data_IF_162858046652
#
_entry.id   IF_162858046652
#
_cell.length_a   1.000
_cell.length_b   1.000
_cell.length_c   1.000
_cell.angle_alpha   90.00
_cell.angle_beta   90.00
_cell.angle_gamma   90.00
#
_symmetry.space_group_name_H-M   'P 1'
#
loop_
_entity.id
_entity.type
_entity.pdbx_description
1 polymer ?
#
# COMPACT_ATOMS: atom_id res chain seq x y z
N UNK A 1 -12.21 -8.16 1.08
CA UNK A 1 -12.80 -7.39 0.85
C UNK A 1 -14.02 -7.52 0.21
N UNK A 2 -14.92 -7.09 0.92
CA UNK A 2 -16.81 -7.40 0.91
C UNK A 2 -17.29 -6.98 -0.54
N UNK A 3 -16.89 -6.48 -0.71
CA UNK A 3 -17.39 -5.94 -2.70
C UNK A 3 -17.09 -7.16 -3.61
N UNK A 4 -16.06 -8.48 -3.31
CA UNK A 4 -15.67 -9.42 -4.10
C UNK A 4 -16.30 -10.22 -4.09
N UNK A 5 -16.54 -10.52 -2.23
CA UNK A 5 -17.69 -11.51 -1.76
C UNK A 5 -18.83 -11.46 -2.36
N UNK A 6 -19.63 -9.74 -2.56
CA UNK A 6 -20.96 -9.62 -2.54
C UNK A 6 -21.24 -9.92 -4.70
N UNK A 7 -20.13 -9.50 -5.10
CA UNK A 7 -20.08 -9.94 -6.77
C UNK A 7 -19.82 -11.59 -7.10
N UNK A 8 -19.32 -12.36 -6.27
CA UNK A 8 -19.17 -14.23 -5.99
C UNK A 8 -20.33 -14.13 -5.71
N UNK A 9 -21.37 -13.65 -5.24
CA UNK A 9 -22.56 -14.45 -4.01
C UNK A 9 -22.32 -15.41 -3.20
N UNK A 10 -21.20 -14.79 -2.48
CA UNK A 10 -20.23 -15.46 -1.18
C UNK A 10 -20.61 -14.46 0.06
N UNK A 11 -21.25 -13.39 -0.38
CA UNK A 11 -21.61 -12.50 1.00
C UNK A 11 -21.95 -12.90 2.25
N UNK A 12 -21.98 -12.94 3.63
CA UNK A 12 -22.93 -13.32 4.40
C UNK A 12 -24.00 -11.48 4.36
N UNK A 13 -25.01 -11.86 3.85
CA UNK A 13 -25.96 -10.77 3.60
C UNK A 13 -26.77 -10.92 4.70
N UNK A 14 -26.93 -11.32 5.91
CA UNK A 14 -27.20 -11.22 7.30
C UNK A 14 -26.09 -10.08 8.32
N UNK A 15 -25.41 -10.19 7.81
CA UNK A 15 -24.11 -10.14 8.63
C UNK A 15 -23.68 -8.30 8.21
N UNK A 16 -23.53 -8.48 6.42
CA UNK A 16 -23.58 -7.17 5.64
C UNK A 16 -24.32 -6.81 4.19
N UNK A 17 -25.38 -6.52 5.21
CA UNK A 17 -26.98 -6.07 4.39
C UNK A 17 -26.18 -5.39 3.35
N UNK A 18 -25.49 -4.45 3.54
CA UNK A 18 -25.16 -2.89 2.99
C UNK A 18 -24.60 -2.99 1.73
N UNK A 19 -23.28 -3.94 1.47
CA UNK A 19 -22.80 -4.70 0.64
C UNK A 19 -23.37 -5.57 -0.26
N UNK A 20 -24.76 -5.74 0.13
CA UNK A 20 -25.73 -6.91 -0.53
C UNK A 20 -25.70 -6.16 -2.51
N UNK A 21 -26.11 -5.11 -2.38
CA UNK A 21 -26.54 -4.35 -3.75
C UNK A 21 -24.87 -4.03 -4.40
N UNK A 22 -23.81 -5.27 -3.95
CA UNK A 22 -22.78 -5.01 -5.49
C UNK A 22 -22.73 -6.22 -5.92
N UNK A 23 -23.84 -7.39 -5.92
CA UNK A 23 -23.95 -8.68 -6.64
C UNK A 23 -24.32 -7.61 -8.06
N UNK A 24 -24.87 -6.83 -8.18
CA UNK A 24 -24.98 -6.04 -9.50
C UNK A 24 -23.56 -5.19 -10.01
N UNK A 25 -23.44 -5.91 -11.10
CA UNK A 25 -22.74 -4.48 -12.11
C UNK A 25 -22.54 -3.17 -11.68
N UNK A 26 -24.11 -2.89 -12.37
CA UNK A 26 -24.36 -1.24 -12.40
C UNK A 26 -23.89 -1.03 -11.19
N UNK A 27 -24.33 -1.41 -9.71
CA UNK A 27 -23.57 -0.55 -8.53
C UNK A 27 -22.04 -0.57 -8.52
N UNK A 28 -21.39 -1.56 -8.83
CA UNK A 28 -20.18 -1.71 -8.81
C UNK A 28 -19.26 -0.60 -9.45
N UNK A 29 -20.16 -0.28 -11.01
CA UNK A 29 -19.66 0.25 -11.70
C UNK A 29 -19.55 1.66 -11.33
N UNK A 30 -20.96 1.99 -10.81
CA UNK A 30 -20.99 3.24 -10.41
C UNK A 30 -20.18 3.93 -9.09
N UNK A 31 -20.13 2.93 -8.01
CA UNK A 31 -19.04 2.55 -6.82
C UNK A 31 -17.82 2.94 -7.48
N UNK A 32 -17.01 2.35 -8.61
CA UNK A 32 -15.62 2.55 -9.12
C UNK A 32 -15.13 3.76 -9.83
N UNK A 33 -16.44 4.11 -10.63
CA UNK A 33 -15.94 5.55 -11.11
C UNK A 33 -16.12 6.91 -9.68
N UNK A 34 -16.80 6.86 -8.99
CA UNK A 34 -17.26 7.94 -8.12
C UNK A 34 -15.89 7.42 -7.31
N UNK A 35 -15.35 6.27 -7.03
CA UNK A 35 -14.07 5.82 -6.23
C UNK A 35 -12.89 7.14 -7.68
N UNK A 36 -12.99 6.45 -8.44
CA UNK A 36 -11.92 7.44 -9.50
C UNK A 36 -11.59 8.90 -9.41
N UNK A 37 -12.87 9.36 -9.13
CA UNK A 37 -12.86 11.09 -9.06
C UNK A 37 -12.30 11.27 -7.51
N UNK A 38 -12.25 10.55 -6.59
CA UNK A 38 -11.72 10.61 -5.25
C UNK A 38 -9.84 10.52 -5.46
N UNK A 39 -9.09 10.24 -6.22
CA UNK A 39 -8.11 9.87 -6.54
C UNK A 39 -7.67 11.17 -7.78
N UNK A 40 -8.38 11.93 -8.50
CA UNK A 40 -7.75 12.62 -9.67
C UNK A 40 -8.57 13.79 -8.91
N UNK A 41 -9.16 13.86 -8.36
CA UNK A 41 -9.83 15.31 -8.03
C UNK A 41 -8.76 16.05 -6.60
N UNK A 42 -8.23 15.15 -5.81
CA UNK A 42 -7.59 15.28 -4.79
C UNK A 42 -6.02 15.15 -5.27
N UNK A 43 -5.56 14.71 -5.72
CA UNK A 43 -4.45 14.46 -6.58
C UNK A 43 -3.60 14.03 -5.68
N UNK A 44 -3.88 12.23 -5.31
CA UNK A 44 -3.42 11.65 -4.69
C UNK A 44 -2.53 10.71 -4.73
N UNK A 45 -1.46 10.74 -4.77
CA UNK A 45 0.15 10.14 -5.29
C UNK A 45 -0.03 8.83 -4.31
N UNK A 46 0.71 7.87 -4.52
CA UNK A 46 0.94 6.67 -5.02
C UNK A 46 2.14 6.16 -4.66
N UNK A 47 2.78 5.56 -3.34
CA UNK A 47 4.01 4.92 -3.09
C UNK A 47 3.75 3.83 -2.83
N UNK A 48 4.23 2.32 -3.12
CA UNK A 48 4.13 1.18 -2.38
C UNK A 48 5.45 0.16 -3.27
N UNK A 49 5.15 -0.97 -2.94
CA UNK A 49 5.89 -2.05 -3.00
C UNK A 49 4.94 -3.18 -3.27
N UNK A 50 5.56 -4.03 -4.15
CA UNK A 50 4.87 -5.51 -3.97
C UNK A 50 6.15 -6.53 -4.01
N UNK A 51 5.66 -7.52 -3.35
CA UNK A 51 7.02 -8.72 -3.03
C UNK A 51 6.31 -9.98 -3.62
N UNK A 52 7.16 -11.21 -4.20
CA UNK A 52 6.13 -12.34 -4.89
C UNK A 52 7.03 -12.95 -2.85
N UNK A 53 6.43 -13.75 -2.65
CA UNK A 53 6.55 -14.19 -1.20
C UNK A 53 7.84 -15.78 -1.75
N UNK A 54 7.11 -16.54 -2.86
CA UNK A 54 8.13 -17.60 -3.40
C UNK A 54 9.20 -17.49 -3.95
N UNK A 55 9.87 -16.25 -4.57
CA UNK A 55 10.94 -15.32 -5.14
C UNK A 55 11.86 -15.11 -4.34
N UNK A 56 11.41 -14.74 -3.33
CA UNK A 56 12.20 -13.62 -1.67
C UNK A 56 12.37 -15.11 -0.85
N UNK A 57 11.62 -15.92 -1.02
CA UNK A 57 12.02 -17.29 -0.11
C UNK A 57 13.67 -17.89 -1.01
N UNK A 58 12.93 -18.21 -2.39
CA UNK A 58 14.38 -19.15 -2.63
C UNK A 58 15.40 -18.50 -3.36
N UNK A 59 15.56 -16.83 -3.39
CA UNK A 59 16.77 -16.21 -3.48
C UNK A 59 17.45 -15.68 -2.63
N UNK A 60 16.54 -15.79 -1.13
CA UNK A 60 17.50 -14.90 0.20
C UNK A 60 16.96 -15.67 1.24
N UNK A 61 16.41 -16.76 1.68
CA UNK A 61 15.92 -17.76 2.56
C UNK A 61 17.43 -18.49 2.77
N UNK A 62 17.40 -18.71 4.01
CA UNK A 62 18.83 -19.97 4.13
C UNK A 62 17.87 -20.14 5.65
N UNK A 63 17.36 -21.68 5.25
CA UNK A 63 16.51 -21.99 6.47
C UNK A 63 17.19 -22.51 7.73
N UNK A 64 16.48 -21.23 9.15
CA UNK A 64 16.46 -21.12 10.28
C UNK A 64 17.95 -20.47 10.57
N UNK A 65 18.25 -19.93 9.31
CA UNK A 65 19.91 -19.16 9.72
C UNK A 65 19.42 -17.46 8.75
N UNK A 66 18.72 -17.64 7.75
CA UNK A 66 18.22 -15.91 7.30
C UNK A 66 16.61 -16.07 6.58
N UNK A 67 15.67 -15.46 7.36
CA UNK A 67 14.51 -15.72 7.48
C UNK A 67 13.59 -14.61 7.71
N UNK A 68 14.31 -13.48 6.14
CA UNK A 68 13.68 -12.17 6.05
C UNK A 68 12.15 -12.25 6.36
N UNK A 69 11.36 -10.70 7.04
CA UNK A 69 10.38 -10.90 7.34
C UNK A 69 9.79 -10.11 5.76
N UNK A 70 9.08 -10.60 4.77
CA UNK A 70 8.53 -9.99 3.90
C UNK A 70 8.26 -8.62 4.16
N UNK A 71 6.94 -7.93 4.98
CA UNK A 71 6.42 -7.02 5.58
C UNK A 71 7.82 -5.76 6.35
N UNK A 72 8.54 -6.05 6.65
CA UNK A 72 9.52 -5.49 6.94
C UNK A 72 10.56 -4.67 5.52
N UNK A 73 11.20 -6.24 4.58
CA UNK A 73 11.50 -5.47 3.03
C UNK A 73 10.48 -5.04 2.48
N UNK A 74 9.18 -4.95 2.72
CA UNK A 74 8.30 -4.17 1.98
C UNK A 74 8.37 -2.76 2.41
N UNK A 75 8.32 -2.68 3.79
CA UNK A 75 8.14 -1.16 4.61
C UNK A 75 8.99 -0.96 4.20
N UNK A 76 10.45 -1.12 4.22
CA UNK A 76 11.80 -0.71 3.80
C UNK A 76 11.52 -0.12 2.65
N UNK A 77 11.57 -0.58 1.68
CA UNK A 77 11.27 -0.39 0.46
C UNK A 77 10.34 1.00 0.13
N UNK A 78 9.47 1.27 0.87
CA UNK A 78 8.32 1.90 0.72
C UNK A 78 8.75 3.57 1.49
N UNK A 79 9.70 3.23 2.71
CA UNK A 79 10.05 4.31 3.28
C UNK A 79 11.08 4.90 2.62
N UNK A 80 12.06 4.34 1.93
CA UNK A 80 12.60 4.71 1.15
C UNK A 80 12.39 5.61 -0.43
N UNK A 81 11.54 5.43 -0.87
CA UNK A 81 10.56 6.00 -2.05
C UNK A 81 9.60 7.22 -1.23
N UNK A 82 9.31 7.28 0.06
CA UNK A 82 8.67 8.13 0.82
C UNK A 82 9.36 9.38 0.64
N UNK A 83 10.43 8.63 1.58
CA UNK A 83 11.26 9.65 1.73
C UNK A 83 12.01 10.80 0.52
N UNK A 84 12.28 10.20 -0.42
CA UNK A 84 12.80 10.42 -1.45
C UNK A 84 11.77 11.52 -2.28
N UNK A 85 10.39 11.18 -2.12
CA UNK A 85 8.97 11.83 -2.85
C UNK A 85 8.85 13.30 -1.47
N UNK A 86 9.52 13.29 -0.24
CA UNK A 86 9.51 14.35 0.40
C UNK A 86 10.53 15.23 0.36
N UNK A 87 11.61 14.43 0.22
CA UNK A 87 12.98 15.12 -0.55
C UNK A 87 12.45 15.92 -1.56
N UNK A 88 11.99 15.65 -2.74
CA UNK A 88 11.68 16.26 -3.64
C UNK A 88 10.67 17.61 -3.82
N UNK A 89 9.51 17.23 -2.32
CA UNK A 89 8.92 18.16 -2.04
C UNK A 89 8.99 19.54 -0.95
N UNK A 90 10.13 18.98 -0.99
CA UNK A 90 10.36 20.15 0.22
C UNK A 90 9.86 19.54 1.79
N UNK A 91 9.22 18.31 1.77
CA UNK A 91 8.49 18.55 2.84
C UNK A 91 8.68 17.96 3.77
N UNK A 92 7.80 17.53 4.69
CA UNK A 92 8.02 16.34 6.38
C UNK A 92 6.18 15.81 5.79
N UNK A 93 6.48 14.46 6.60
CA UNK A 93 5.67 13.51 6.45
C UNK A 93 5.45 12.59 7.59
N UNK A 94 4.08 12.35 8.07
CA UNK A 94 3.91 11.51 9.30
C UNK A 94 2.92 10.08 8.09
N UNK A 95 3.24 9.04 9.00
CA UNK A 95 2.66 7.81 8.44
C UNK A 95 1.56 6.97 9.73
N UNK A 96 0.45 7.06 9.10
CA UNK A 96 -0.61 6.23 9.58
C UNK A 96 -1.14 4.96 8.79
N UNK A 97 -1.39 4.12 10.27
CA UNK A 97 -1.09 2.86 9.59
C UNK A 97 -2.37 2.09 10.52
N UNK A 98 -3.31 1.30 9.59
CA UNK A 98 -4.42 0.50 10.93
C UNK A 98 -3.96 -0.09 11.27
N UNK A 99 -4.05 -0.03 13.01
CA UNK A 99 -3.97 -1.07 13.85
C UNK A 99 -3.91 -2.14 13.55
N UNK A 100 -2.63 -3.55 14.06
CA UNK A 100 -2.83 -4.80 14.02
C UNK A 100 -2.72 -5.80 15.06
N UNK A 101 -2.06 -6.31 15.57
CA UNK A 101 -1.95 -7.25 16.91
C UNK A 101 -0.73 -5.97 17.36
N UNK A 102 -0.46 -6.05 18.89
CA UNK A 102 0.37 -5.28 19.22
C UNK A 102 1.59 -5.53 19.10
N UNK A 103 2.13 -7.06 18.99
CA UNK A 103 3.51 -7.60 18.35
C UNK A 103 3.95 -7.28 17.21
N UNK A 104 3.11 -7.15 16.20
CA UNK A 104 3.25 -6.42 14.39
C UNK A 104 3.28 -5.40 14.60
N UNK A 105 2.51 -4.46 14.94
CA UNK A 105 2.44 -3.08 15.40
C UNK A 105 4.01 -2.49 16.17
N UNK A 106 4.59 -3.05 16.99
CA UNK A 106 5.61 -2.59 17.47
C UNK A 106 6.94 -3.64 16.55
N UNK A 107 6.55 -4.50 16.15
CA UNK A 107 7.65 -4.59 14.48
C UNK A 107 7.66 -3.78 13.19
N UNK A 108 6.84 -3.09 13.47
CA UNK A 108 6.30 -2.18 12.12
C UNK A 108 7.05 -0.86 12.82
N UNK A 109 6.93 -0.60 14.04
CA UNK A 109 7.46 0.81 14.47
C UNK A 109 8.70 0.68 14.91
N UNK A 110 9.65 -0.62 14.82
CA UNK A 110 11.26 -0.73 15.50
C UNK A 110 11.66 -0.55 14.01
N UNK A 111 10.98 -1.38 12.68
CA UNK A 111 11.80 -1.37 11.64
C UNK A 111 11.60 0.43 11.11
N UNK A 112 10.31 0.93 11.33
CA UNK A 112 10.54 2.92 11.04
C UNK A 112 11.37 3.18 11.61
N UNK A 113 11.81 3.09 13.28
CA UNK A 113 12.71 3.79 14.04
C UNK A 113 14.21 2.80 13.66
N UNK A 114 14.56 2.07 13.44
CA UNK A 114 15.83 1.96 12.86
C UNK A 114 16.22 2.58 11.66
N UNK A 115 15.17 2.50 10.69
CA UNK A 115 15.51 3.01 9.16
C UNK A 115 15.76 4.88 9.56
N UNK A 116 15.14 5.24 10.21
CA UNK A 116 15.22 6.72 10.50
C UNK A 116 16.23 6.98 11.39
N UNK A 117 16.90 6.13 12.21
CA UNK A 117 18.13 6.22 12.58
C UNK A 117 19.20 5.68 12.38
N UNK A 118 19.40 4.89 11.29
CA UNK A 118 20.36 4.84 10.56
C UNK A 118 20.17 5.04 9.13
N UNK A 119 19.41 5.47 8.61
CA UNK A 119 19.53 5.24 7.07
C UNK A 119 18.88 3.74 6.36
N UNK A 120 18.92 4.10 4.97
CA UNK A 120 19.41 2.65 4.10
C UNK A 120 20.51 3.19 3.27
N UNK A 121 20.22 2.00 2.10
CA UNK A 121 20.90 2.19 0.92
C UNK A 121 21.00 3.70 -0.12
N UNK A 122 19.50 4.00 -0.22
CA UNK A 122 18.88 4.94 -0.74
C UNK A 122 18.69 6.13 0.19
N UNK A 123 18.52 6.21 1.33
CA UNK A 123 18.39 7.09 1.89
C UNK A 123 18.48 7.74 3.19
N UNK A 124 20.02 8.97 3.67
CA UNK A 124 20.59 9.19 4.20
C UNK A 124 19.75 9.10 5.57
N UNK A 125 20.66 9.01 6.94
CA UNK A 125 19.90 9.33 7.81
C UNK A 125 19.26 10.61 8.19
N UNK A 126 20.53 12.01 7.63
CA UNK A 126 19.96 13.48 7.86
C UNK A 126 18.60 13.62 7.25
N UNK A 127 18.59 12.77 5.75
CA UNK A 127 17.38 12.81 5.04
C UNK A 127 15.88 12.37 6.09
N UNK A 128 16.36 11.12 6.40
CA UNK A 128 15.15 10.19 7.21
C UNK A 128 15.10 11.42 8.26
N UNK A 129 15.64 11.55 9.43
CA UNK A 129 15.57 12.41 10.45
C UNK A 129 14.63 13.77 10.24
N UNK A 130 15.01 14.35 9.24
CA UNK A 130 14.78 15.71 8.76
C UNK A 130 13.11 15.23 8.00
N UNK A 131 12.82 14.09 7.23
CA UNK A 131 11.55 13.93 6.43
C UNK A 131 11.01 13.34 7.43
N UNK A 132 10.78 12.66 7.68
CA UNK A 132 10.19 11.11 8.51
C UNK A 132 9.55 11.39 9.86
N UNK A 133 8.36 12.10 10.25
CA UNK A 133 8.22 12.29 11.76
C UNK A 133 7.55 11.60 12.63
N UNK A 134 7.02 10.36 12.02
CA UNK A 134 6.81 9.70 13.09
C UNK A 134 5.46 8.49 12.34
N UNK A 135 5.20 7.39 13.09
CA UNK A 135 4.47 6.42 12.88
C UNK A 135 3.25 6.00 13.67
N UNK A 136 2.02 6.08 13.39
CA UNK A 136 0.31 6.22 13.93
C UNK A 136 -0.29 4.90 13.41
N UNK A 137 -0.34 4.24 15.23
CA UNK A 137 -1.46 3.20 14.44
C UNK A 137 -2.75 3.74 14.93
N UNK A 138 -3.91 3.69 14.16
CA UNK A 138 -5.25 4.02 13.99
C UNK A 138 -6.21 2.74 14.30
N UNK A 139 -7.20 2.71 15.31
CA UNK A 139 -8.14 1.45 15.32
C UNK A 139 -8.83 1.37 14.21
N UNK A 140 -9.11 0.17 13.73
CA UNK A 140 -10.02 -0.01 12.47
C UNK A 140 -11.46 0.44 12.79
N UNK A 141 -11.98 0.61 14.37
CA UNK A 141 -12.99 1.39 14.67
C UNK A 141 -13.22 2.62 14.42
N UNK A 142 -12.31 3.31 14.79
CA UNK A 142 -12.02 4.80 13.86
C UNK A 142 -12.88 5.18 12.47
N UNK A 143 -12.37 4.38 11.93
CA UNK A 143 -13.19 3.97 10.18
C UNK A 143 -12.62 5.33 9.38
N UNK A 144 -10.91 5.54 9.57
CA UNK A 144 -10.50 6.72 9.17
C UNK A 144 -10.51 6.74 7.30
N UNK A 145 -10.89 7.65 6.86
CA UNK A 145 -11.21 7.75 5.39
C UNK A 145 -10.10 7.20 4.01
N UNK A 146 -8.59 8.28 5.17
CA UNK A 146 -7.56 7.79 4.31
C UNK A 146 -6.81 6.58 4.08
N UNK A 147 -7.20 5.45 5.21
CA UNK A 147 -6.69 4.03 5.29
C UNK A 147 -7.75 3.65 4.39
N UNK A 148 -9.18 3.53 4.57
CA UNK A 148 -10.51 2.96 3.82
C UNK A 148 -9.79 3.76 2.39
N UNK A 149 -9.40 4.74 1.88
CA UNK A 149 -8.95 4.44 0.39
C UNK A 149 -7.50 4.24 0.39
N UNK A 150 -6.75 3.89 1.38
CA UNK A 150 -5.37 3.22 1.32
C UNK A 150 -5.88 1.63 0.96
N UNK A 151 -7.14 1.12 1.32
CA UNK A 151 -6.86 -0.58 1.23
C UNK A 151 -7.21 -0.93 -0.57
N UNK A 152 -7.79 0.41 -1.03
CA UNK A 152 -8.39 -0.50 -2.71
C UNK A 152 -6.68 -0.19 -3.38
N UNK A 153 -5.72 -0.14 -2.72
CA UNK A 153 -4.77 0.25 -3.70
C UNK A 153 -3.44 -1.40 -3.73
N UNK A 154 -3.72 -2.12 -2.56
CA UNK A 154 -2.46 -2.98 -3.07
C UNK A 154 -3.23 -4.27 -3.83
N UNK A 155 -4.40 -4.66 -3.70
CA UNK A 155 -4.87 -5.32 -4.56
C UNK A 155 -4.73 -5.88 -6.01
N UNK A 156 -4.89 -4.40 -6.32
CA UNK A 156 -4.95 -4.03 -7.84
C UNK A 156 -3.16 -4.28 -8.37
N UNK A 157 -2.59 -4.05 -7.67
CA UNK A 157 -0.82 -4.11 -8.20
C UNK A 157 -0.37 -5.53 -7.49
N UNK A 158 -0.78 -6.17 -6.40
CA UNK A 158 -0.49 -7.90 -6.47
C UNK A 158 -0.97 -8.26 -7.31
N UNK A 159 -2.21 -8.14 -7.73
CA UNK A 159 -2.56 -9.07 -9.25
C UNK A 159 -1.88 -8.54 -10.74
N UNK A 160 -1.44 -7.44 -10.82
CA UNK A 160 -0.80 -7.12 -11.99
C UNK A 160 1.04 -7.80 -11.78
N UNK A 161 1.39 -8.01 -11.29
CA UNK A 161 2.86 -8.10 -10.33
C UNK A 161 2.88 -9.66 -10.32
N UNK A 162 1.39 -10.49 -10.07
CA UNK A 162 0.99 -11.58 -10.44
C UNK A 162 0.97 -12.70 -11.88
N UNK A 163 0.56 -11.27 -12.52
CA UNK A 163 0.50 -11.57 -14.23
C UNK A 163 -1.07 -12.00 -14.22
N UNK A 164 -2.22 -11.57 -13.34
CA UNK A 164 -3.34 -12.19 -13.24
C UNK A 164 -4.15 -10.66 -13.42
N UNK A 165 -5.04 -11.07 -14.32
CA UNK A 165 -6.11 -10.17 -14.95
C UNK A 165 -6.99 -8.96 -14.31
N UNK A 166 -7.25 -8.12 -14.04
CA UNK A 166 -7.75 -7.15 -13.43
C UNK A 166 -9.54 -7.68 -13.45
N UNK A 167 -10.59 -7.45 -12.26
CA UNK A 167 -11.80 -7.24 -12.02
C UNK A 167 -12.03 -6.21 -13.18
N UNK A 168 -13.45 -6.68 -13.84
CA UNK A 168 -14.12 -5.31 -14.61
C UNK A 168 -15.96 -5.30 -13.59
N UNK A 169 -15.71 -4.19 -13.18
CA UNK A 169 -15.33 -2.70 -13.29
C UNK A 169 -14.12 -2.89 -12.59
N UNK A 170 -12.64 -1.94 -12.74
CA UNK A 170 -12.14 -1.96 -11.65
C UNK A 170 -11.38 -0.40 -11.75
N UNK A 171 -10.38 0.21 -11.39
CA UNK A 171 -9.59 1.42 -11.23
C UNK A 171 -7.83 1.80 -11.43
N UNK A 172 -7.79 0.95 -11.75
CA UNK A 172 -6.63 0.29 -12.23
C UNK A 172 -5.81 1.11 -13.10
N UNK A 173 -6.20 1.99 -14.11
CA UNK A 173 -5.23 2.42 -15.23
C UNK A 173 -4.95 4.27 -14.47
N UNK A 174 -6.42 4.06 -13.66
CA UNK A 174 -6.22 5.59 -12.30
C UNK A 174 -5.47 5.31 -11.56
N UNK A 175 -5.09 4.03 -10.75
CA UNK A 175 -3.98 4.16 -9.68
C UNK A 175 -3.01 3.75 -10.63
N UNK A 176 -2.46 3.74 -11.40
CA UNK A 176 -0.96 3.34 -12.43
C UNK A 176 -0.61 4.75 -12.60
N UNK A 177 -1.84 5.50 -13.19
CA UNK A 177 -1.73 7.52 -13.44
C UNK A 177 -1.05 7.59 -12.30
N UNK A 178 -1.30 8.13 -10.73
CA UNK A 178 -1.09 8.23 -9.67
C UNK A 178 0.10 7.76 -8.60
N UNK A 179 0.91 7.28 -9.54
CA UNK A 179 2.17 6.47 -9.50
C UNK A 179 3.19 7.26 -9.16
N UNK A 180 3.97 7.81 -8.26
CA UNK A 180 5.00 8.38 -8.09
C UNK A 180 6.10 8.49 -9.08
N UNK A 181 6.57 9.24 -10.42
CA UNK A 181 7.16 8.89 -10.72
C UNK A 181 8.98 9.40 -10.43
N UNK A 182 9.15 9.97 -9.22
CA UNK A 182 10.46 10.01 -9.22
C UNK A 182 10.62 11.27 -9.68
N UNK A 183 9.82 12.67 -10.05
CA UNK A 183 10.16 13.84 -10.67
C UNK A 183 10.70 12.93 -12.08
N UNK A 184 11.03 12.15 -12.59
CA UNK A 184 11.80 11.30 -13.60
C UNK A 184 11.08 10.49 -14.52
N UNK A 185 9.62 10.69 -14.37
CA UNK A 185 8.92 9.60 -15.39
C UNK A 185 9.25 8.60 -15.00
N UNK A 186 9.67 8.35 -14.10
CA UNK A 186 9.65 6.66 -13.93
C UNK A 186 8.80 5.47 -13.01
N UNK A 187 7.42 5.26 -13.17
CA UNK A 187 6.88 5.01 -11.42
C UNK A 187 7.19 3.43 -11.35
N UNK A 188 7.61 2.74 -12.41
CA UNK A 188 7.85 1.47 -12.05
C UNK A 188 9.09 1.28 -11.00
N UNK A 189 10.18 2.26 -10.82
CA UNK A 189 11.19 2.44 -9.73
C UNK A 189 10.42 3.00 -8.59
N UNK A 190 9.68 4.52 -8.85
CA UNK A 190 9.82 4.82 -7.33
C UNK A 190 8.26 5.46 -7.39
N UNK A 191 7.16 4.55 -7.98
CA UNK A 191 5.80 4.27 -7.22
C UNK A 191 5.86 3.18 -6.70
N UNK A 192 5.76 2.12 -7.60
CA UNK A 192 5.08 0.55 -6.95
C UNK A 192 6.68 -0.16 -7.22
N UNK A 193 7.01 -0.68 -6.69
CA UNK A 193 8.62 -1.43 -6.82
C UNK A 193 8.14 -2.98 -6.67
N UNK A 194 8.22 -3.33 -7.66
CA UNK A 194 8.23 -5.05 -7.85
C UNK A 194 9.07 -5.54 -7.62
N UNK A 195 9.33 -6.42 -6.49
CA UNK A 195 10.39 -7.29 -5.71
C UNK A 195 10.34 -8.41 -6.24
N UNK A 196 10.80 -9.73 -6.93
CA UNK A 196 11.06 -11.14 -6.70
C UNK A 196 10.85 -11.55 -4.68
#
# INVERSE_FOLDING_TARGET
>A
MRLIEAEKGRLDVRKYPEYSKFNRRSERKKFYDELKKVFVNNKLMIVGSSINEDDLKRYYWVEKKNTQDQYLVAMQLLLENYCHFLCMNNAMGNIVYEHRELIGNEKLRDKYYHMKLMGSMYMTKEAAEKRLLGIDFIDKAKNEAGLQIADFIPNAFARDHAGINQPNPNIFTTLRYNLYDGNAGNRERFGIKYMP
#
